data_IF_612683714594
#
_entry.id   IF_612683714594
#
_cell.length_a   1.000
_cell.length_b   1.000
_cell.length_c   1.000
_cell.angle_alpha   90.00
_cell.angle_beta   90.00
_cell.angle_gamma   90.00
#
_symmetry.space_group_name_H-M   'P 1'
#
loop_
_entity.id
_entity.type
_entity.pdbx_description
1 polymer ?
#
# COMPACT_ATOMS: atom_id res chain seq x y z
N UNK A 1 -74.30 14.62 -44.65
CA UNK A 1 -73.75 13.74 -45.19
C UNK A 1 -72.45 14.33 -44.72
N UNK A 2 -72.11 13.39 -43.66
CA UNK A 2 -70.81 13.49 -43.02
C UNK A 2 -69.42 12.24 -43.13
N UNK A 3 -68.65 12.85 -43.72
CA UNK A 3 -67.02 12.00 -44.32
C UNK A 3 -66.06 11.98 -42.98
N UNK A 4 -66.05 10.28 -42.85
CA UNK A 4 -65.34 10.39 -42.06
C UNK A 4 -63.82 9.99 -42.31
N UNK A 5 -63.05 10.83 -41.63
CA UNK A 5 -61.48 10.83 -42.36
C UNK A 5 -60.85 9.51 -41.38
N UNK A 6 -60.32 8.59 -42.09
CA UNK A 6 -59.91 7.77 -41.48
C UNK A 6 -58.16 8.07 -41.40
N UNK A 7 -57.77 7.98 -40.13
CA UNK A 7 -56.52 8.48 -39.91
C UNK A 7 -55.29 7.43 -39.50
N UNK A 8 -54.58 6.77 -40.51
CA UNK A 8 -53.49 5.55 -40.25
C UNK A 8 -52.63 6.02 -39.63
N UNK A 9 -52.78 5.29 -38.07
CA UNK A 9 -51.60 5.33 -37.33
C UNK A 9 -50.24 4.72 -37.88
N UNK A 10 -49.37 5.10 -38.49
CA UNK A 10 -48.24 4.21 -38.59
C UNK A 10 -47.52 4.15 -37.44
N UNK A 11 -47.59 2.73 -36.72
CA UNK A 11 -46.79 2.32 -35.40
C UNK A 11 -45.60 2.31 -35.89
N UNK A 12 -44.39 3.27 -35.76
CA UNK A 12 -42.81 2.85 -36.13
C UNK A 12 -42.62 2.32 -34.69
N UNK A 13 -42.50 1.09 -34.72
CA UNK A 13 -42.29 -0.23 -34.05
C UNK A 13 -40.28 0.20 -34.09
N UNK A 14 -39.82 0.50 -33.05
CA UNK A 14 -38.37 0.93 -32.54
C UNK A 14 -38.14 -0.69 -32.62
N UNK A 15 -36.77 -1.08 -34.28
CA UNK A 15 -36.17 -1.77 -33.98
C UNK A 15 -35.23 -1.96 -32.33
N UNK A 16 -35.49 -2.65 -31.43
CA UNK A 16 -34.37 -3.07 -30.79
C UNK A 16 -33.33 -3.62 -31.13
N UNK A 17 -32.06 -3.01 -31.83
CA UNK A 17 -31.22 -3.73 -32.52
C UNK A 17 -30.49 -4.38 -30.69
N UNK A 18 -30.88 -5.55 -30.66
CA UNK A 18 -30.20 -6.47 -29.65
C UNK A 18 -28.52 -6.10 -30.14
N UNK A 19 -27.51 -5.52 -29.18
CA UNK A 19 -26.40 -5.67 -29.49
C UNK A 19 -25.94 -7.20 -28.81
N UNK A 20 -25.67 -7.57 -30.47
CA UNK A 20 -24.96 -9.26 -29.85
C UNK A 20 -23.95 -9.24 -29.08
N UNK A 21 -24.19 -9.78 -28.07
CA UNK A 21 -23.06 -10.03 -27.13
C UNK A 21 -21.85 -9.90 -27.21
N UNK A 22 -20.89 -8.92 -26.82
CA UNK A 22 -19.80 -8.27 -27.66
C UNK A 22 -18.93 -10.29 -27.18
N UNK A 23 -18.38 -10.08 -28.07
CA UNK A 23 -17.63 -11.91 -27.83
C UNK A 23 -16.20 -11.55 -27.61
N UNK A 24 -16.04 -12.12 -26.42
CA UNK A 24 -14.75 -11.78 -25.36
C UNK A 24 -13.19 -11.96 -26.78
N UNK A 25 -12.26 -11.54 -26.82
CA UNK A 25 -10.98 -11.49 -27.94
C UNK A 25 -10.29 -11.67 -26.96
N UNK A 26 -9.42 -11.84 -27.41
CA UNK A 26 -7.50 -11.52 -26.93
C UNK A 26 -7.05 -11.58 -28.27
N UNK A 27 -6.16 -10.78 -28.52
CA UNK A 27 -5.29 -10.13 -29.68
C UNK A 27 -6.05 -9.81 -31.41
N UNK A 28 -7.58 -9.72 -30.53
CA UNK A 28 -8.10 -9.50 -31.77
C UNK A 28 -9.00 -10.94 -32.53
N UNK A 29 -8.97 -12.01 -31.61
CA UNK A 29 -9.08 -13.64 -31.93
C UNK A 29 -10.00 -14.07 -30.74
N UNK A 30 -11.22 -14.74 -31.29
CA UNK A 30 -12.22 -15.56 -30.66
C UNK A 30 -11.67 -16.08 -29.55
N UNK A 31 -11.71 -16.20 -28.56
CA UNK A 31 -12.03 -16.64 -27.79
C UNK A 31 -12.71 -17.94 -27.28
N UNK A 32 -12.25 -19.42 -27.26
CA UNK A 32 -13.44 -20.32 -27.20
C UNK A 32 -14.01 -20.18 -26.14
N UNK A 33 -15.25 -20.66 -26.16
CA UNK A 33 -16.28 -20.88 -24.87
C UNK A 33 -15.51 -21.69 -23.89
N UNK A 34 -14.92 -22.86 -24.25
CA UNK A 34 -14.04 -23.09 -23.06
C UNK A 34 -12.83 -23.45 -23.47
N UNK A 35 -12.13 -22.74 -22.16
CA UNK A 35 -10.52 -22.10 -22.50
C UNK A 35 -9.52 -23.16 -21.70
N UNK A 36 -9.76 -23.82 -20.73
CA UNK A 36 -9.65 -25.00 -20.55
C UNK A 36 -10.57 -26.34 -19.99
N UNK A 37 -9.77 -27.85 -19.52
CA UNK A 37 -10.46 -28.70 -18.48
C UNK A 37 -9.24 -28.86 -18.02
N UNK A 38 -9.96 -29.32 -16.83
CA UNK A 38 -8.73 -29.92 -15.65
C UNK A 38 -9.77 -31.12 -14.99
N UNK A 39 -8.80 -31.89 -14.91
CA UNK A 39 -9.29 -33.60 -14.98
C UNK A 39 -10.81 -33.85 -15.49
N UNK A 40 -10.72 -33.29 -16.40
CA UNK A 40 -12.40 -33.28 -17.39
C UNK A 40 -13.22 -31.92 -17.16
N UNK A 41 -13.07 -31.75 -16.20
CA UNK A 41 -13.89 -30.21 -15.79
C UNK A 41 -13.47 -29.15 -16.43
N UNK A 42 -14.22 -28.35 -17.34
CA UNK A 42 -13.94 -27.23 -18.49
C UNK A 42 -14.59 -26.15 -17.54
N UNK A 43 -13.47 -25.11 -17.81
CA UNK A 43 -13.44 -23.86 -17.70
C UNK A 43 -14.01 -22.80 -18.72
N UNK A 44 -15.05 -22.22 -18.44
CA UNK A 44 -15.28 -21.20 -19.85
C UNK A 44 -14.97 -20.04 -19.79
N UNK A 45 -14.99 -19.24 -21.03
CA UNK A 45 -14.06 -18.41 -21.19
C UNK A 45 -14.45 -16.80 -20.25
N UNK A 46 -15.62 -17.15 -19.76
CA UNK A 46 -16.71 -15.86 -18.58
C UNK A 46 -15.88 -15.89 -18.15
N UNK A 47 -15.82 -16.74 -16.89
CA UNK A 47 -14.45 -16.72 -16.01
C UNK A 47 -13.42 -15.93 -15.92
N UNK A 48 -12.83 -16.39 -17.68
CA UNK A 48 -11.19 -16.48 -17.66
C UNK A 48 -11.34 -14.65 -18.18
N UNK A 49 -12.77 -14.33 -18.87
CA UNK A 49 -13.10 -12.48 -19.18
C UNK A 49 -13.07 -11.63 -18.14
N UNK A 50 -13.63 -12.25 -17.49
CA UNK A 50 -13.69 -11.43 -15.90
C UNK A 50 -12.50 -11.16 -15.06
N UNK A 51 -11.61 -12.11 -14.89
CA UNK A 51 -10.74 -11.82 -14.40
C UNK A 51 -9.38 -11.16 -14.99
N UNK A 52 -9.46 -11.22 -16.17
CA UNK A 52 -8.60 -10.80 -17.38
C UNK A 52 -8.72 -9.03 -17.45
N UNK A 53 -10.37 -9.13 -17.36
CA UNK A 53 -11.23 -7.39 -17.09
C UNK A 53 -10.26 -6.59 -15.98
N UNK A 54 -10.85 -7.63 -15.13
CA UNK A 54 -10.42 -7.10 -13.49
C UNK A 54 -8.62 -6.70 -13.04
N UNK A 55 -8.02 -7.61 -13.98
CA UNK A 55 -6.46 -7.55 -13.95
C UNK A 55 -6.06 -6.24 -15.01
N UNK A 56 -6.32 -5.80 -15.79
CA UNK A 56 -6.22 -4.74 -16.90
C UNK A 56 -7.03 -3.64 -16.40
N UNK A 57 -7.98 -3.88 -15.58
CA UNK A 57 -8.19 -2.70 -14.54
C UNK A 57 -7.07 -2.11 -13.55
N UNK A 58 -6.82 -3.08 -12.82
CA UNK A 58 -5.63 -3.15 -11.91
C UNK A 58 -4.80 -2.38 -11.99
N UNK A 59 -3.82 -3.40 -13.21
CA UNK A 59 -2.83 -2.71 -14.27
C UNK A 59 -2.95 -1.00 -14.81
N UNK A 60 -3.92 -0.40 -14.86
CA UNK A 60 -4.58 0.71 -15.64
C UNK A 60 -4.28 1.70 -14.58
N UNK A 61 -4.88 1.48 -12.98
CA UNK A 61 -5.12 1.82 -11.64
C UNK A 61 -3.39 2.31 -11.50
N UNK A 62 -2.38 1.35 -11.54
CA UNK A 62 -0.54 1.49 -11.64
C UNK A 62 -0.02 2.04 -12.36
N UNK A 63 -0.68 2.65 -13.51
CA UNK A 63 0.02 3.20 -14.68
C UNK A 63 0.39 2.70 -15.67
N UNK A 64 -0.03 1.79 -15.72
CA UNK A 64 0.38 0.58 -16.14
C UNK A 64 -0.90 0.48 -17.52
N UNK A 65 -0.76 0.82 -19.02
CA UNK A 65 -1.45 0.21 -19.82
C UNK A 65 -1.04 -1.12 -20.60
N UNK A 66 -1.87 -1.90 -20.86
CA UNK A 66 -1.84 -3.39 -21.32
C UNK A 66 -1.80 -3.23 -23.05
N UNK A 67 -1.05 -3.40 -23.41
CA UNK A 67 -0.63 -3.60 -25.01
C UNK A 67 -1.56 -4.96 -25.68
N UNK A 68 -2.74 -4.63 -27.02
CA UNK A 68 -3.20 -5.72 -27.53
C UNK A 68 -2.25 -7.14 -27.64
N UNK A 69 -1.02 -7.10 -28.09
CA UNK A 69 -0.17 -8.05 -28.37
C UNK A 69 0.10 -8.40 -27.05
N UNK A 70 0.05 -8.22 -25.93
CA UNK A 70 0.82 -8.89 -24.73
C UNK A 70 -0.99 -9.63 -23.80
N UNK A 71 -1.94 -9.16 -25.13
CA UNK A 71 -3.51 -10.08 -24.29
C UNK A 71 -3.40 -11.16 -23.77
N UNK A 72 -2.45 -12.13 -25.27
CA UNK A 72 -3.04 -13.30 -24.62
C UNK A 72 -1.99 -14.06 -23.58
N UNK A 73 -0.86 -13.62 -23.53
CA UNK A 73 0.42 -13.68 -22.52
C UNK A 73 -0.53 -13.86 -21.36
N UNK A 74 -1.29 -12.50 -21.21
CA UNK A 74 -1.49 -12.10 -19.46
C UNK A 74 -2.70 -12.98 -19.41
N UNK A 75 -3.74 -13.41 -20.41
CA UNK A 75 -4.89 -14.07 -20.31
C UNK A 75 -4.22 -15.42 -19.46
N UNK A 76 -3.15 -15.85 -20.43
CA UNK A 76 -2.60 -17.24 -19.88
C UNK A 76 -1.66 -17.22 -18.55
N UNK A 77 -1.25 -16.31 -18.04
CA UNK A 77 -1.03 -16.31 -16.71
C UNK A 77 -2.57 -15.35 -15.54
N UNK A 78 -3.32 -15.70 -16.21
CA UNK A 78 -5.02 -15.41 -15.26
C UNK A 78 -5.51 -16.87 -15.68
N UNK A 79 -5.51 -17.33 -16.49
CA UNK A 79 -5.92 -19.08 -17.04
C UNK A 79 -5.32 -19.99 -16.24
N UNK A 80 -4.03 -19.63 -15.67
CA UNK A 80 -3.19 -20.22 -14.83
C UNK A 80 -3.33 -20.49 -13.48
N UNK A 81 -3.73 -19.09 -13.29
CA UNK A 81 -4.39 -19.56 -11.75
C UNK A 81 -5.62 -19.81 -11.25
N UNK A 82 -6.70 -19.70 -12.61
CA UNK A 82 -8.11 -20.61 -12.79
C UNK A 82 -8.24 -22.11 -12.69
N UNK A 83 -6.69 -22.40 -13.64
CA UNK A 83 -6.53 -24.19 -13.46
C UNK A 83 -5.78 -24.28 -12.23
N UNK A 84 -5.53 -23.47 -11.67
CA UNK A 84 -4.63 -23.47 -10.16
C UNK A 84 -5.91 -23.90 -9.06
N UNK A 85 -6.85 -22.80 -9.13
CA UNK A 85 -7.84 -22.56 -8.08
C UNK A 85 -9.19 -24.11 -8.38
N UNK A 86 -9.51 -24.72 -9.88
CA UNK A 86 -10.01 -25.51 -9.85
C UNK A 86 -9.28 -26.71 -9.41
N UNK A 87 -7.82 -26.75 -9.51
CA UNK A 87 -7.14 -28.10 -8.68
C UNK A 87 -7.39 -27.86 -7.10
N UNK A 88 -7.42 -27.02 -6.81
CA UNK A 88 -7.50 -26.44 -4.89
C UNK A 88 -8.92 -27.00 -5.06
N UNK A 89 -10.15 -26.67 -5.18
CA UNK A 89 -11.66 -26.99 -5.36
C UNK A 89 -11.82 -28.78 -5.27
N UNK A 90 -11.21 -29.46 -6.43
CA UNK A 90 -11.39 -30.67 -6.95
C UNK A 90 -10.17 -31.71 -5.70
N UNK A 91 -9.11 -31.13 -5.28
CA UNK A 91 -8.62 -31.84 -3.92
C UNK A 91 -9.44 -31.22 -2.66
N UNK A 92 -10.10 -30.58 -2.76
CA UNK A 92 -10.32 -30.30 -1.14
C UNK A 92 -11.55 -30.96 -1.52
N UNK A 93 -12.55 -31.19 -2.37
CA UNK A 93 -13.64 -31.81 -2.87
C UNK A 93 -13.22 -33.21 -2.14
N UNK A 94 -12.39 -33.99 -2.63
CA UNK A 94 -11.86 -35.22 -2.82
C UNK A 94 -11.50 -35.85 -1.02
N UNK A 95 -11.06 -34.64 -0.44
CA UNK A 95 -10.91 -34.67 1.06
C UNK A 95 -12.25 -34.31 2.13
N UNK A 96 -13.17 -34.02 0.98
CA UNK A 96 -14.69 -33.70 1.58
C UNK A 96 -14.68 -32.46 2.49
N UNK A 97 -13.85 -31.66 2.56
CA UNK A 97 -13.64 -30.22 2.79
C UNK A 97 -14.56 -29.75 2.17
N UNK A 98 -15.72 -29.13 3.53
CA UNK A 98 -16.81 -27.72 2.83
C UNK A 98 -16.36 -26.80 3.65
N UNK A 99 -17.02 -25.80 3.19
CA UNK A 99 -17.41 -24.33 3.31
C UNK A 99 -18.50 -24.03 3.72
N UNK A 100 -19.28 -24.01 4.79
CA UNK A 100 -20.41 -23.78 5.42
C UNK A 100 -21.07 -22.46 4.70
N UNK A 101 -22.64 -22.02 4.68
CA UNK A 101 -22.91 -20.83 3.97
C UNK A 101 -22.51 -19.44 4.90
N UNK A 102 -22.47 -20.23 6.30
CA UNK A 102 -22.42 -19.50 7.92
C UNK A 102 -20.51 -18.55 8.12
N UNK A 103 -19.85 -19.67 7.40
CA UNK A 103 -18.30 -19.48 7.24
C UNK A 103 -18.04 -18.38 6.27
N UNK A 104 -18.90 -18.28 5.20
CA UNK A 104 -18.94 -17.20 4.13
C UNK A 104 -19.38 -16.08 4.48
N UNK A 105 -20.38 -15.56 5.00
CA UNK A 105 -21.53 -14.77 5.63
C UNK A 105 -20.83 -14.41 6.49
N UNK A 106 -20.30 -14.88 7.41
CA UNK A 106 -19.42 -14.15 8.95
C UNK A 106 -18.09 -13.03 7.68
N UNK A 107 -17.80 -13.84 6.91
CA UNK A 107 -16.28 -13.06 6.36
C UNK A 107 -16.84 -11.99 5.27
N UNK A 108 -18.41 -12.14 5.12
CA UNK A 108 -18.73 -10.88 4.43
C UNK A 108 -19.01 -9.89 5.17
N UNK A 109 -19.20 -10.37 6.72
CA UNK A 109 -20.24 -9.36 7.65
C UNK A 109 -19.23 -9.07 8.14
N UNK A 110 -17.58 -9.12 8.26
CA UNK A 110 -16.57 -8.71 8.61
C UNK A 110 -15.78 -7.82 7.48
N UNK A 111 -15.79 -7.86 6.16
CA UNK A 111 -15.95 -6.91 5.20
C UNK A 111 -16.66 -5.69 5.34
N UNK A 112 -17.80 -5.97 5.34
CA UNK A 112 -18.66 -4.73 5.39
C UNK A 112 -19.11 -3.77 6.92
N UNK A 113 -18.31 -4.04 7.82
CA UNK A 113 -18.26 -3.79 8.78
C UNK A 113 -17.23 -2.75 8.82
N UNK A 114 -16.17 -2.89 7.92
CA UNK A 114 -15.15 -1.73 7.94
C UNK A 114 -15.84 -0.78 6.86
N UNK A 115 -17.38 -0.82 6.77
CA UNK A 115 -17.59 0.81 5.76
C UNK A 115 -18.72 1.13 6.23
N UNK A 116 -18.76 2.61 6.32
CA UNK A 116 -19.83 3.34 7.35
C UNK A 116 -21.17 2.61 7.09
N UNK A 117 -21.73 2.47 5.91
CA UNK A 117 -23.22 1.50 5.95
C UNK A 117 -23.02 0.41 4.85
N UNK A 118 -24.11 -0.47 4.72
CA UNK A 118 -24.42 -1.46 3.24
C UNK A 118 -23.88 -0.61 2.01
N UNK A 119 -24.92 0.62 1.69
CA UNK A 119 -24.62 1.40 0.21
C UNK A 119 -23.13 1.73 -0.11
N UNK A 120 -21.98 2.09 1.15
CA UNK A 120 -21.04 2.33 0.59
C UNK A 120 -20.37 1.16 0.49
N UNK A 121 -20.58 -0.27 1.18
CA UNK A 121 -19.87 -1.15 1.02
C UNK A 121 -20.16 -2.15 -0.44
N UNK A 122 -21.50 -1.95 -1.22
CA UNK A 122 -21.96 -2.29 -2.38
C UNK A 122 -21.42 -1.02 -3.41
N UNK A 123 -21.08 -0.29 -2.77
CA UNK A 123 -20.69 1.24 -3.99
C UNK A 123 -19.08 0.46 -4.22
N UNK A 124 -18.31 0.15 -3.01
CA UNK A 124 -16.81 -0.02 -3.11
C UNK A 124 -16.68 -1.41 -3.77
N UNK A 125 -17.41 -2.38 -3.83
CA UNK A 125 -17.84 -3.87 -4.95
C UNK A 125 -18.33 -3.16 -6.16
N UNK A 126 -18.90 -2.75 -6.33
CA UNK A 126 -19.38 -2.17 -7.67
C UNK A 126 -18.21 -1.53 -8.13
N UNK A 127 -17.35 -0.49 -8.08
CA UNK A 127 -16.32 0.24 -8.49
C UNK A 127 -15.25 -1.09 -8.93
N UNK A 128 -14.63 -2.55 -7.62
CA UNK A 128 -14.24 -3.11 -8.32
C UNK A 128 -14.62 -3.82 -9.13
N UNK A 129 -15.86 -3.68 -9.98
CA UNK A 129 -16.64 -4.18 -11.14
C UNK A 129 -16.94 -6.09 -10.19
N UNK A 130 -17.09 -6.41 -8.56
CA UNK A 130 -17.48 -7.04 -8.07
C UNK A 130 -19.18 -7.05 -7.39
N UNK A 131 -19.82 -8.19 -7.46
CA UNK A 131 -21.15 -7.92 -6.48
C UNK A 131 -20.69 -9.39 -5.85
N UNK A 132 -22.14 -9.35 -4.39
CA UNK A 132 -22.44 -10.20 -3.41
C UNK A 132 -21.79 -11.22 -4.14
N UNK A 133 -22.51 -11.71 -5.16
CA UNK A 133 -22.53 -13.31 -5.73
C UNK A 133 -20.34 -13.35 -5.78
N UNK A 134 -20.44 -12.65 -6.77
CA UNK A 134 -18.75 -13.19 -6.74
C UNK A 134 -17.40 -12.92 -5.64
N UNK A 135 -18.35 -11.96 -4.66
CA UNK A 135 -17.41 -11.79 -3.42
C UNK A 135 -17.63 -13.43 -2.55
N UNK A 136 -18.81 -13.95 -2.60
CA UNK A 136 -18.85 -14.98 -1.76
C UNK A 136 -18.14 -16.46 -2.62
N UNK A 137 -17.85 -15.95 -3.87
CA UNK A 137 -16.76 -17.25 -4.69
C UNK A 137 -15.45 -17.29 -4.33
N UNK A 138 -15.20 -16.16 -4.41
CA UNK A 138 -13.80 -15.53 -4.31
C UNK A 138 -13.40 -15.71 -2.50
N UNK A 139 -14.21 -15.21 -1.58
CA UNK A 139 -14.45 -15.75 -0.07
C UNK A 139 -14.06 -17.80 -0.10
N UNK A 140 -15.22 -18.10 -0.43
CA UNK A 140 -15.03 -19.59 -0.66
C UNK A 140 -14.21 -20.16 -1.35
N UNK A 141 -12.98 -19.84 -2.17
CA UNK A 141 -11.57 -20.52 -2.70
C UNK A 141 -10.80 -19.95 -1.49
N UNK A 142 -10.86 -18.45 -1.18
CA UNK A 142 -9.84 -18.74 0.12
C UNK A 142 -9.92 -19.04 1.29
N UNK A 143 -11.12 -19.79 1.86
CA UNK A 143 -11.80 -20.66 2.88
C UNK A 143 -11.69 -21.65 2.40
N UNK A 144 -11.49 -22.26 0.95
CA UNK A 144 -11.10 -23.93 1.16
C UNK A 144 -9.34 -24.29 0.85
N UNK A 145 -8.68 -23.05 0.49
CA UNK A 145 -7.14 -22.62 0.33
C UNK A 145 -6.81 -23.24 1.58
N UNK A 146 -7.44 -22.30 2.72
CA UNK A 146 -6.82 -22.05 4.10
C UNK A 146 -7.69 -23.49 5.05
N UNK A 147 -8.18 -24.15 4.45
CA UNK A 147 -8.67 -25.29 5.17
C UNK A 147 -8.08 -26.63 4.81
N UNK A 148 -7.29 -26.43 2.93
CA UNK A 148 -6.42 -27.45 2.40
C UNK A 148 -4.87 -26.89 3.28
N UNK A 149 -4.59 -25.99 3.55
CA UNK A 149 -3.51 -25.74 4.23
C UNK A 149 -3.43 -26.58 5.50
N UNK A 150 -4.57 -26.13 6.27
CA UNK A 150 -4.81 -26.79 7.62
C UNK A 150 -4.69 -27.93 7.75
N UNK A 151 -5.62 -28.80 6.47
CA UNK A 151 -5.34 -30.48 6.41
C UNK A 151 -3.96 -31.18 6.11
N UNK A 152 -3.29 -30.63 5.00
CA UNK A 152 -2.51 -30.98 4.35
C UNK A 152 -1.30 -30.61 4.58
N UNK A 153 -0.91 -29.19 4.93
CA UNK A 153 0.22 -28.69 4.94
C UNK A 153 0.62 -28.33 6.53
N UNK A 154 -0.39 -27.88 7.36
CA UNK A 154 0.11 -26.98 8.59
C UNK A 154 0.64 -28.64 9.62
N UNK A 155 0.31 -29.82 9.34
CA UNK A 155 0.76 -30.94 10.13
C UNK A 155 2.21 -31.53 9.69
N UNK A 156 2.62 -31.11 8.20
CA UNK A 156 4.24 -31.11 8.19
C UNK A 156 5.09 -29.96 8.19
N UNK A 157 4.89 -28.95 8.74
CA UNK A 157 5.71 -27.86 8.88
C UNK A 157 6.20 -28.22 9.93
N UNK A 158 7.44 -28.53 9.99
CA UNK A 158 8.60 -28.40 11.40
C UNK A 158 9.93 -27.27 11.09
N UNK A 159 10.12 -27.03 12.06
CA UNK A 159 11.29 -26.12 12.23
C UNK A 159 12.48 -26.86 12.85
N UNK A 160 13.76 -27.04 12.81
CA UNK A 160 14.59 -27.01 13.42
C UNK A 160 14.46 -26.33 14.51
N UNK A 161 15.29 -26.99 15.48
CA UNK A 161 14.94 -26.39 17.17
C UNK A 161 15.82 -25.16 17.51
N UNK A 162 16.89 -24.89 16.48
CA UNK A 162 17.45 -23.59 16.32
C UNK A 162 17.16 -22.92 15.73
N UNK A 163 16.15 -22.47 15.05
CA UNK A 163 16.19 -22.31 13.44
C UNK A 163 15.30 -20.35 14.28
N UNK A 164 14.62 -20.57 15.10
CA UNK A 164 14.23 -19.05 15.55
C UNK A 164 15.38 -18.35 16.71
N UNK A 165 16.40 -18.90 16.86
CA UNK A 165 17.43 -18.06 17.91
C UNK A 165 18.37 -18.18 16.66
N UNK A 166 18.48 -19.09 15.76
CA UNK A 166 19.81 -18.61 14.35
C UNK A 166 19.25 -17.49 13.60
N UNK A 167 17.60 -17.50 13.21
CA UNK A 167 17.14 -16.17 12.78
C UNK A 167 17.42 -15.15 13.65
N UNK A 168 17.16 -15.33 14.59
CA UNK A 168 17.39 -13.99 15.33
C UNK A 168 19.03 -13.12 15.25
N UNK A 169 20.09 -14.38 15.45
CA UNK A 169 21.40 -13.97 15.33
C UNK A 169 21.98 -13.33 14.04
N UNK A 170 21.14 -13.96 13.06
CA UNK A 170 21.64 -13.99 11.60
C UNK A 170 21.00 -12.32 11.15
N UNK A 171 19.80 -11.82 12.07
CA UNK A 171 19.03 -11.12 11.72
C UNK A 171 18.99 -9.67 12.88
N UNK A 172 19.90 -9.60 13.67
CA UNK A 172 20.22 -8.81 14.71
C UNK A 172 19.95 -7.26 14.26
N UNK A 173 20.16 -6.87 13.23
CA UNK A 173 20.31 -5.47 12.95
C UNK A 173 18.13 -4.72 12.88
N UNK A 174 17.65 -6.05 12.09
CA UNK A 174 16.51 -6.09 12.60
C UNK A 174 15.38 -5.72 13.73
N UNK A 175 16.36 -6.58 14.79
CA UNK A 175 15.66 -6.24 15.82
C UNK A 175 16.06 -5.46 16.69
N UNK A 176 17.09 -4.16 16.63
CA UNK A 176 16.94 -2.90 17.05
C UNK A 176 16.60 -1.49 17.06
N UNK A 177 16.13 -1.22 17.83
CA UNK A 177 15.31 -0.23 18.54
C UNK A 177 16.03 1.14 17.79
N UNK A 178 15.65 1.91 16.63
CA UNK A 178 16.47 3.17 16.96
C UNK A 178 16.99 4.21 17.84
N UNK A 179 18.03 4.79 17.55
CA UNK A 179 18.34 5.60 18.51
C UNK A 179 17.40 6.84 18.17
N UNK A 180 17.06 7.84 19.17
CA UNK A 180 16.38 9.08 19.21
C UNK A 180 17.38 9.82 19.97
N UNK A 181 17.18 11.13 19.24
CA UNK A 181 17.57 12.18 19.92
C UNK A 181 16.76 13.14 20.44
N UNK A 182 16.65 13.51 21.21
CA UNK A 182 15.40 14.42 22.07
C UNK A 182 16.24 15.89 22.04
N UNK A 183 15.81 16.59 21.10
CA UNK A 183 15.85 17.65 20.73
C UNK A 183 14.92 18.93 20.78
N UNK A 184 15.79 20.27 21.24
CA UNK A 184 15.14 21.21 20.97
C UNK A 184 15.54 21.99 19.62
N UNK A 185 14.96 23.11 19.01
CA UNK A 185 15.49 24.22 18.23
C UNK A 185 14.99 25.72 18.70
N UNK A 186 15.18 26.48 17.67
CA UNK A 186 15.19 28.22 17.32
C UNK A 186 15.01 28.17 15.92
N UNK A 187 13.92 28.08 15.74
CA UNK A 187 13.86 28.47 14.14
C UNK A 187 13.19 29.97 13.63
N UNK A 188 14.09 30.35 12.63
CA UNK A 188 13.75 31.66 12.39
C UNK A 188 13.22 31.54 10.80
N UNK A 189 12.28 31.83 10.63
CA UNK A 189 11.81 31.12 8.82
C UNK A 189 12.31 32.32 8.14
N UNK A 190 12.59 32.16 6.95
CA UNK A 190 12.35 32.58 5.63
C UNK A 190 11.37 32.69 4.68
N UNK A 191 11.37 33.41 3.43
CA UNK A 191 10.22 32.92 2.74
C UNK A 191 10.79 32.77 1.57
N UNK A 192 9.70 32.12 0.44
CA UNK A 192 10.60 31.44 -0.66
C UNK A 192 10.91 32.24 -1.84
N UNK A 193 11.49 31.95 -2.40
CA UNK A 193 12.12 32.83 -3.58
C UNK A 193 10.86 33.29 -4.61
N UNK A 194 10.03 34.24 -4.85
CA UNK A 194 9.05 34.52 -5.76
C UNK A 194 8.88 33.64 -6.89
N UNK A 195 8.08 33.03 -7.47
CA UNK A 195 7.45 32.24 -8.93
C UNK A 195 7.56 33.26 -9.83
N UNK A 196 8.46 33.36 -11.09
CA UNK A 196 8.63 34.08 -12.17
C UNK A 196 7.21 35.03 -12.63
N UNK A 197 6.73 36.01 -12.73
CA UNK A 197 5.73 36.83 -12.96
C UNK A 197 6.13 37.11 -14.16
N UNK A 198 4.87 37.71 -15.21
CA UNK A 198 4.70 37.99 -16.49
C UNK A 198 5.58 39.40 -16.09
N UNK A 199 4.92 40.18 -15.56
CA UNK A 199 5.70 41.78 -15.06
C UNK A 199 7.67 41.42 -14.84
N UNK A 200 8.22 41.51 -15.59
CA UNK A 200 10.01 41.86 -14.78
C UNK A 200 10.41 42.59 -13.44
N UNK A 201 9.58 43.60 -13.65
CA UNK A 201 10.20 44.83 -12.75
C UNK A 201 9.33 44.31 -11.25
N UNK A 202 8.14 44.16 -11.82
CA UNK A 202 7.57 43.51 -10.42
C UNK A 202 8.28 42.25 -9.66
N UNK A 203 8.80 41.34 -10.23
CA UNK A 203 9.38 40.14 -10.61
C UNK A 203 10.62 40.58 -9.27
N UNK A 204 11.61 41.49 -10.01
CA UNK A 204 12.64 42.10 -9.23
C UNK A 204 12.56 42.61 -7.94
N UNK A 205 11.61 43.14 -7.85
CA UNK A 205 10.79 43.85 -7.10
C UNK A 205 10.71 42.84 -5.54
N UNK A 206 9.89 41.54 -6.22
CA UNK A 206 9.49 40.81 -5.10
C UNK A 206 10.89 40.00 -4.30
N UNK A 207 11.67 39.69 -5.74
CA UNK A 207 13.56 39.14 -5.28
C UNK A 207 14.03 39.72 -4.73
N UNK A 208 14.04 41.09 -4.86
CA UNK A 208 14.91 42.29 -3.86
C UNK A 208 13.98 42.04 -2.53
N UNK A 209 12.56 41.93 -2.06
CA UNK A 209 12.55 42.54 -0.74
C UNK A 209 12.33 40.71 -0.33
N UNK A 210 12.18 39.50 -0.90
CA UNK A 210 12.87 38.38 -0.41
C UNK A 210 14.09 37.98 -0.35
N UNK A 211 15.54 38.75 -0.75
CA UNK A 211 16.53 38.59 -0.20
C UNK A 211 16.74 39.90 0.51
N UNK A 212 16.48 40.71 1.02
CA UNK A 212 16.46 41.76 2.13
C UNK A 212 15.45 40.46 3.41
N UNK A 213 14.63 40.52 3.82
CA UNK A 213 13.79 39.70 5.02
C UNK A 213 14.81 38.60 5.39
N UNK A 214 15.10 37.75 3.93
CA UNK A 214 15.48 36.49 4.43
C UNK A 214 17.51 36.90 4.70
N UNK A 215 18.17 38.02 4.63
CA UNK A 215 19.63 38.30 5.30
C UNK A 215 19.49 38.68 6.93
N UNK A 216 17.58 39.60 7.09
CA UNK A 216 17.41 39.89 8.01
C UNK A 216 17.19 38.87 9.33
N UNK A 217 16.76 37.90 8.35
CA UNK A 217 16.64 36.07 9.19
C UNK A 217 17.72 35.54 9.44
N UNK A 218 18.50 35.82 8.71
CA UNK A 218 20.14 34.77 8.95
C UNK A 218 20.82 36.04 10.19
N UNK A 219 20.45 37.11 10.21
CA UNK A 219 21.68 38.33 11.58
C UNK A 219 20.68 38.30 12.37
N UNK A 220 19.21 37.82 12.39
CA UNK A 220 18.47 37.60 13.43
C UNK A 220 18.87 36.79 14.20
N UNK A 221 19.09 34.91 13.57
CA UNK A 221 19.35 33.55 13.93
C UNK A 221 21.32 33.52 14.60
N UNK A 222 22.17 34.40 13.90
CA UNK A 222 23.33 35.19 14.13
C UNK A 222 23.46 35.37 15.74
N UNK A 223 22.65 36.55 15.69
CA UNK A 223 22.28 37.04 17.05
C UNK A 223 21.84 36.26 18.30
N UNK A 224 20.95 35.08 17.73
CA UNK A 224 20.70 34.07 18.85
C UNK A 224 21.53 32.92 19.04
N UNK A 225 22.14 32.95 18.14
CA UNK A 225 23.42 32.44 18.52
C UNK A 225 24.75 32.78 19.28
N UNK A 226 24.97 33.69 19.24
CA UNK A 226 25.86 34.64 19.77
C UNK A 226 25.32 34.38 20.97
N UNK A 227 24.07 34.97 21.65
CA UNK A 227 23.68 34.80 22.77
C UNK A 227 23.49 33.55 23.60
N UNK A 228 23.24 32.32 22.48
CA UNK A 228 23.18 31.10 23.12
C UNK A 228 25.16 30.89 23.72
N UNK A 229 25.80 31.35 22.88
CA UNK A 229 27.23 31.11 22.99
C UNK A 229 27.95 31.78 24.53
N UNK A 230 27.34 32.97 24.37
CA UNK A 230 27.41 33.91 25.79
C UNK A 230 26.58 33.26 27.53
N UNK A 231 25.92 31.87 27.20
CA UNK A 231 25.25 31.43 27.81
C UNK A 231 23.90 31.46 28.51
N UNK A 232 23.25 32.30 27.71
CA UNK A 232 21.89 32.21 27.83
C UNK A 232 21.00 31.37 27.51
N UNK A 233 19.82 31.29 28.36
CA UNK A 233 18.94 30.00 28.37
C UNK A 233 18.38 29.43 27.01
N UNK A 234 18.57 28.83 26.51
CA UNK A 234 18.08 28.23 24.96
C UNK A 234 16.53 28.07 25.29
N UNK A 235 16.41 27.34 26.48
CA UNK A 235 14.55 27.85 26.33
C UNK A 235 13.83 29.12 26.56
N UNK A 236 14.55 29.89 27.11
CA UNK A 236 14.33 31.27 27.21
C UNK A 236 14.28 31.71 25.46
N UNK A 237 15.71 31.76 25.09
CA UNK A 237 15.23 32.51 23.79
C UNK A 237 14.67 31.61 22.80
N UNK A 238 14.13 30.10 22.83
CA UNK A 238 13.55 29.40 21.84
C UNK A 238 11.94 30.34 21.70
N UNK A 239 11.53 30.07 23.52
CA UNK A 239 10.81 31.00 23.93
C UNK A 239 9.94 32.54 22.59
N UNK A 240 11.64 32.99 23.15
CA UNK A 240 11.19 34.37 22.39
C UNK A 240 11.63 34.49 21.07
N UNK A 241 12.69 34.26 20.34
CA UNK A 241 12.96 34.24 19.56
C UNK A 241 11.92 33.03 18.23
N UNK A 242 12.09 31.99 18.50
CA UNK A 242 11.68 31.20 17.95
C UNK A 242 10.06 31.25 17.11
N UNK A 243 10.07 31.12 15.63
CA UNK A 243 8.86 31.17 15.11
C UNK A 243 8.11 29.96 14.42
N UNK A 244 8.61 28.92 15.14
CA UNK A 244 7.81 27.87 14.73
C UNK A 244 6.37 27.40 16.44
N UNK A 245 5.53 27.94 15.94
CA UNK A 245 4.70 28.18 17.16
C UNK A 245 4.10 26.91 17.92
N UNK A 246 4.23 25.36 16.97
CA UNK A 246 3.96 24.33 18.31
C UNK A 246 5.22 24.34 18.84
N UNK A 247 6.65 24.35 18.91
CA UNK A 247 7.59 23.88 19.69
C UNK A 247 8.08 25.17 20.44
N UNK A 248 7.78 26.47 20.14
CA UNK A 248 7.83 27.99 20.81
C UNK A 248 7.85 27.92 21.97
N UNK A 249 6.76 27.33 22.79
CA UNK A 249 6.13 27.47 24.06
C UNK A 249 6.21 26.82 25.01
N UNK A 250 6.87 25.63 24.42
CA UNK A 250 7.55 24.63 24.93
C UNK A 250 9.42 24.40 25.24
N UNK A 251 9.82 25.81 24.67
CA UNK A 251 11.22 26.13 24.68
C UNK A 251 11.71 25.69 23.82
N UNK A 252 11.02 25.25 22.31
CA UNK A 252 12.04 25.00 21.21
C UNK A 252 11.79 22.99 21.12
N UNK A 253 11.41 22.62 21.99
CA UNK A 253 10.98 21.34 22.08
C UNK A 253 10.37 20.48 21.19
N UNK A 254 11.03 19.83 20.40
CA UNK A 254 10.73 18.86 19.37
C UNK A 254 10.10 17.05 19.67
N UNK A 255 10.67 16.99 20.66
CA UNK A 255 11.27 15.76 21.38
C UNK A 255 11.67 14.65 20.55
N UNK A 256 11.68 13.19 20.69
CA UNK A 256 12.22 12.55 20.70
C UNK A 256 12.75 11.83 18.94
N UNK A 257 13.65 12.63 18.50
CA UNK A 257 13.12 12.46 16.75
C UNK A 257 14.15 11.38 16.55
N UNK A 258 13.91 10.12 15.71
CA UNK A 258 14.83 9.65 14.68
C UNK A 258 15.54 9.95 13.57
N UNK A 259 16.68 10.07 13.08
CA UNK A 259 17.26 10.64 11.59
C UNK A 259 16.38 10.27 10.31
N UNK A 260 15.97 9.40 10.62
CA UNK A 260 14.91 9.20 9.39
C UNK A 260 13.32 9.70 9.69
N UNK A 261 12.91 10.44 10.76
CA UNK A 261 11.91 11.45 10.94
C UNK A 261 11.82 12.84 10.71
N UNK A 262 12.93 13.49 10.16
CA UNK A 262 13.34 14.85 10.38
C UNK A 262 13.52 15.20 8.38
N UNK A 263 13.78 16.41 8.64
CA UNK A 263 14.45 16.95 7.38
C UNK A 263 16.23 16.74 7.71
N UNK A 264 16.65 16.28 5.88
CA UNK A 264 18.21 15.99 5.78
C UNK A 264 18.96 17.15 6.54
N UNK A 265 18.62 17.80 6.57
CA UNK A 265 19.33 19.33 7.51
C UNK A 265 19.48 18.96 8.83
N UNK A 266 18.65 18.64 9.48
CA UNK A 266 18.42 18.62 11.03
C UNK A 266 19.05 16.76 11.41
N UNK A 267 18.63 16.40 10.44
CA UNK A 267 19.04 14.58 10.57
C UNK A 267 20.65 14.69 10.75
N UNK A 268 21.75 15.23 9.80
CA UNK A 268 22.32 15.11 9.76
C UNK A 268 23.38 16.26 10.73
N UNK A 269 23.17 17.61 11.33
CA UNK A 269 23.46 18.69 12.29
C UNK A 269 23.42 16.95 13.77
N UNK A 270 21.89 17.13 13.85
CA UNK A 270 21.23 15.96 15.35
C UNK A 270 22.35 14.78 15.49
N UNK A 271 22.84 14.18 14.63
CA UNK A 271 23.75 13.18 14.96
C UNK A 271 25.24 13.37 14.95
N UNK A 272 25.78 14.50 14.47
CA UNK A 272 26.77 14.84 15.35
C UNK A 272 26.81 15.90 16.60
N UNK A 273 26.00 16.15 17.29
CA UNK A 273 25.97 17.09 18.33
C UNK A 273 26.33 15.98 19.20
N UNK A 274 26.73 16.43 20.68
CA UNK A 274 26.90 15.71 21.99
C UNK A 274 26.09 16.12 22.54
N UNK A 275 25.35 15.17 24.05
CA UNK A 275 24.25 15.73 25.05
C UNK A 275 24.80 16.96 25.62
N UNK A 276 23.85 17.91 25.38
CA UNK A 276 23.78 19.53 25.72
C UNK A 276 24.69 20.39 24.67
N UNK A 277 24.99 19.94 23.78
CA UNK A 277 25.69 20.79 22.42
C UNK A 277 24.51 21.22 21.70
N UNK A 278 24.80 22.98 21.60
CA UNK A 278 24.36 23.77 20.45
C UNK A 278 24.81 23.28 18.92
N UNK A 279 24.19 23.52 18.36
CA UNK A 279 25.02 23.37 16.87
C UNK A 279 24.82 24.58 16.62
N UNK A 280 25.88 24.71 15.42
CA UNK A 280 25.64 26.12 14.48
C UNK A 280 24.23 25.82 13.36
N UNK A 281 24.43 27.92 12.96
CA UNK A 281 22.96 27.96 12.18
C UNK A 281 23.31 26.79 11.20
N UNK A 282 21.79 25.84 10.40
CA UNK A 282 21.72 25.14 10.12
C UNK A 282 20.41 25.65 8.96
N UNK A 283 20.81 25.63 8.00
CA UNK A 283 19.64 26.46 6.62
C UNK A 283 18.93 25.71 6.20
N UNK A 284 17.60 25.43 6.24
CA UNK A 284 16.87 24.56 5.30
C UNK A 284 15.57 25.49 4.64
N UNK A 285 14.71 24.52 3.86
CA UNK A 285 13.59 25.34 2.97
C UNK A 285 12.69 26.12 3.79
N UNK A 286 12.74 26.07 5.23
CA UNK A 286 11.97 26.20 6.19
C UNK A 286 12.65 27.50 6.65
N UNK A 287 13.35 27.92 7.08
CA UNK A 287 14.60 28.94 7.50
C UNK A 287 15.92 28.44 7.87
N UNK A 288 16.44 29.39 8.81
CA UNK A 288 17.42 28.99 9.53
C UNK A 288 17.56 28.22 11.24
N UNK A 289 17.66 27.35 11.71
CA UNK A 289 17.66 26.76 12.59
C UNK A 289 18.99 26.45 13.31
N UNK A 290 18.57 26.39 14.67
CA UNK A 290 19.47 26.18 15.82
C UNK A 290 19.24 24.99 16.44
N UNK A 291 19.98 24.31 16.87
CA UNK A 291 19.55 22.83 17.66
C UNK A 291 20.41 22.36 18.69
N UNK A 292 19.64 22.33 20.04
CA UNK A 292 20.43 22.06 20.90
C UNK A 292 19.83 20.05 21.18
N UNK A 293 20.74 19.32 21.44
CA UNK A 293 20.51 18.29 21.85
C UNK A 293 20.24 17.88 23.26
N UNK A 294 19.28 17.44 23.56
CA UNK A 294 19.33 17.32 25.07
C UNK A 294 19.42 15.93 25.69
N UNK A 295 19.27 15.28 24.81
CA UNK A 295 19.78 13.47 25.55
C UNK A 295 19.90 12.97 24.27
N UNK A 296 20.91 11.51 24.39
CA UNK A 296 20.82 10.43 22.90
C UNK A 296 20.20 9.33 23.65
N UNK A 297 18.46 8.80 23.21
CA UNK A 297 18.39 7.84 24.01
C UNK A 297 19.24 6.63 22.93
N UNK A 298 19.72 5.87 23.65
CA UNK A 298 20.50 4.83 22.25
C UNK A 298 20.08 3.51 21.66
N UNK A 299 20.34 3.32 20.59
CA UNK A 299 19.51 2.16 20.27
C UNK A 299 19.65 0.59 20.69
N UNK A 300 18.87 0.40 20.97
CA UNK A 300 18.65 -1.00 21.88
C UNK A 300 18.56 -2.55 21.31
N UNK A 301 19.15 -3.51 21.10
CA UNK A 301 19.04 -5.20 20.59
C UNK A 301 17.64 -5.13 21.65
N UNK A 302 16.35 -5.61 20.84
CA UNK A 302 15.45 -6.18 21.19
C UNK A 302 15.76 -7.62 22.03
N UNK A 303 15.73 -8.17 23.49
CA UNK A 303 15.76 -9.31 24.03
C UNK A 303 14.99 -10.39 23.02
N UNK A 304 15.94 -11.51 22.42
CA UNK A 304 15.51 -12.53 22.02
C UNK A 304 14.25 -13.13 22.62
N UNK A 305 14.36 -13.25 23.95
CA UNK A 305 13.16 -13.56 24.49
C UNK A 305 11.38 -12.81 24.50
N UNK A 306 11.56 -10.92 24.17
CA UNK A 306 10.46 -10.74 23.83
C UNK A 306 10.26 -10.76 22.12
N UNK A 307 10.86 -11.25 21.14
CA UNK A 307 10.61 -11.37 19.54
C UNK A 307 11.05 -13.25 19.25
N UNK A 308 11.23 -13.63 20.50
CA UNK A 308 10.92 -15.51 19.89
C UNK A 308 9.92 -15.78 19.23
N UNK A 309 8.37 -15.10 19.63
CA UNK A 309 7.23 -16.17 19.09
C UNK A 309 7.07 -15.43 17.73
N UNK A 310 7.14 -13.68 17.87
CA UNK A 310 6.73 -13.50 16.31
C UNK A 310 7.57 -13.90 15.50
N UNK A 311 9.47 -14.05 15.47
CA UNK A 311 10.35 -14.87 14.96
C UNK A 311 9.36 -16.02 14.55
N UNK A 312 9.25 -16.96 15.44
CA UNK A 312 8.13 -18.46 15.65
C UNK A 312 7.46 -18.40 14.54
N UNK A 313 6.54 -17.45 14.57
CA UNK A 313 5.29 -16.94 14.02
C UNK A 313 5.69 -16.74 12.31
N UNK A 314 6.88 -15.75 12.09
CA UNK A 314 7.18 -15.73 10.99
C UNK A 314 7.67 -16.75 9.78
N UNK A 315 8.54 -17.64 10.73
CA UNK A 315 9.11 -18.87 10.45
C UNK A 315 8.26 -20.20 10.19
N UNK A 316 7.32 -20.01 10.45
CA UNK A 316 6.27 -21.12 10.38
C UNK A 316 5.19 -20.30 9.20
N UNK A 317 4.93 -19.12 9.13
CA UNK A 317 4.29 -18.61 7.70
C UNK A 317 5.33 -18.82 6.84
N UNK A 318 6.81 -18.57 6.99
CA UNK A 318 7.24 -18.93 5.07
C UNK A 318 7.33 -20.63 5.16
N UNK A 319 8.07 -21.33 6.25
CA UNK A 319 7.55 -22.43 6.27
C UNK A 319 6.42 -23.65 5.16
N UNK A 320 5.42 -22.89 5.95
CA UNK A 320 3.81 -23.21 5.49
C UNK A 320 3.67 -22.88 3.83
N UNK A 321 4.18 -21.60 3.75
CA UNK A 321 3.94 -21.06 2.42
C UNK A 321 4.41 -22.04 1.61
N UNK A 322 5.91 -22.19 1.74
CA UNK A 322 7.15 -22.90 1.03
C UNK A 322 6.31 -24.24 0.93
N UNK A 323 6.13 -25.50 1.29
CA UNK A 323 5.69 -26.59 1.28
C UNK A 323 4.08 -26.51 1.04
N UNK A 324 3.43 -25.28 0.95
CA UNK A 324 2.19 -25.23 0.12
C UNK A 324 2.54 -25.20 -1.50
N UNK A 325 3.49 -24.28 -1.45
CA UNK A 325 3.60 -24.35 -2.93
C UNK A 325 4.44 -25.35 -3.39
N UNK A 326 5.23 -26.17 -2.83
CA UNK A 326 5.57 -27.40 -3.26
C UNK A 326 4.44 -28.54 -3.79
N UNK A 327 3.65 -28.57 -2.62
CA UNK A 327 2.25 -29.14 -2.73
C UNK A 327 1.60 -28.85 -3.99
N UNK A 328 1.12 -27.87 -4.38
CA UNK A 328 0.62 -26.93 -5.13
C UNK A 328 1.10 -27.51 -6.39
N UNK A 329 2.36 -27.63 -6.84
CA UNK A 329 3.71 -27.74 -7.74
C UNK A 329 3.27 -29.51 -8.27
N UNK A 330 3.08 -30.51 -6.71
CA UNK A 330 2.71 -31.56 -7.23
C UNK A 330 1.32 -31.80 -7.78
N UNK A 331 0.57 -31.51 -7.47
CA UNK A 331 -0.88 -30.93 -7.83
C UNK A 331 -1.06 -31.07 -9.24
N UNK A 332 -0.82 -30.02 -9.55
CA UNK A 332 -0.27 -29.61 -10.90
C UNK A 332 0.24 -30.74 -11.82
N UNK A 333 1.04 -31.25 -11.64
CA UNK A 333 2.27 -32.85 -12.57
C UNK A 333 0.65 -33.32 -12.08
N UNK A 334 -0.28 -34.05 -11.69
CA UNK A 334 -0.78 -35.02 -11.39
C UNK A 334 -2.07 -34.78 -12.61
N UNK A 335 -2.53 -33.51 -12.46
CA UNK A 335 -3.97 -33.43 -13.07
C UNK A 335 -3.58 -33.05 -14.68
N UNK A 336 -4.49 -33.55 -14.84
CA UNK A 336 -4.97 -33.97 -16.72
C UNK A 336 -5.49 -32.45 -17.01
N UNK A 337 -4.42 -31.49 -17.74
CA UNK A 337 -4.31 -30.38 -18.06
C UNK A 337 -4.59 -29.85 -19.38
N UNK A 338 -5.88 -29.54 -20.33
CA UNK A 338 -5.67 -29.02 -21.27
C UNK A 338 -6.42 -27.57 -21.68
N UNK A 339 -5.43 -26.59 -22.52
CA UNK A 339 -5.68 -25.46 -23.17
C UNK A 339 -5.76 -25.46 -23.94
N UNK A 340 -6.65 -24.54 -24.45
CA UNK A 340 -7.53 -23.96 -26.03
C UNK A 340 -7.03 -22.74 -26.42
N UNK A 341 -6.61 -21.78 -25.42
CA UNK A 341 -6.17 -20.61 -25.72
C UNK A 341 -4.83 -20.55 -25.97
#
# INVERSE_FOLDING_TARGET
MKYKLLTLLLFLIPCLVEAEPEVFKLDGKHVPAIVAKVNGVPLNSARLEGEFVAFRMRSKHQGKEIKTSEELLIAREVLKAEIMKEIITQKAKSLDIKISADQIDSQIQGIEDKFPNHTAFITALAFQRMNIKSLKEKIESTLLEDELIRHEIAPKVKLKDDAVKNFYNANKAQFMKPAFYRIRHILISTIPSPQKSADEASHKKALRMTQIINEEAKAKAEEVLQKIKAGENFEQLAKEFSEDEVSKQKGGMLGDLHPGSTIPEIAESMVKLNEGETSNIISSSFGHHILKLDEIIPSVLIPFKDVQNDILNILMKRETKKLFKEYLIALEKTAKIEIFI
#
